data_IF_885967744760
#
_entry.id   IF_885967744760
#
_cell.length_a   1.000
_cell.length_b   1.000
_cell.length_c   1.000
_cell.angle_alpha   90.00
_cell.angle_beta   90.00
_cell.angle_gamma   90.00
#
_symmetry.space_group_name_H-M   'P 1'
#
loop_
_entity.id
_entity.type
_entity.pdbx_description
1 polymer ?
#
# COMPACT_ATOMS: atom_id res chain seq x y z
N UNK A 1 -2.41 21.45 -16.50
CA UNK A 1 -3.05 21.16 -18.28
C UNK A 1 -3.30 22.27 -18.82
N UNK A 2 -4.09 23.47 -18.72
CA UNK A 2 -4.96 24.36 -19.54
C UNK A 2 -3.11 24.91 -20.32
N UNK A 3 -2.39 25.15 -19.75
CA UNK A 3 -1.27 25.88 -20.59
C UNK A 3 -0.56 24.95 -21.28
N UNK A 4 -0.58 23.36 -21.37
CA UNK A 4 -0.05 22.64 -22.05
C UNK A 4 -1.17 21.76 -23.28
N UNK A 5 -2.14 21.60 -22.96
CA UNK A 5 -3.09 21.55 -23.98
C UNK A 5 -2.57 21.21 -25.48
N UNK A 6 -2.24 21.50 -25.63
CA UNK A 6 -1.64 21.62 -27.44
C UNK A 6 -0.27 20.72 -27.57
N UNK A 7 0.74 20.92 -25.95
CA UNK A 7 1.51 19.54 -26.02
C UNK A 7 1.36 18.26 -26.23
N UNK A 8 2.22 17.55 -27.44
CA UNK A 8 1.85 16.09 -28.22
C UNK A 8 3.06 15.28 -26.86
N UNK A 9 2.18 14.07 -26.95
CA UNK A 9 3.08 12.71 -26.08
C UNK A 9 3.50 13.46 -24.77
N UNK A 10 3.18 14.23 -23.63
CA UNK A 10 3.12 14.50 -22.51
C UNK A 10 3.18 13.44 -21.28
N UNK A 11 3.77 13.24 -20.25
CA UNK A 11 3.31 12.82 -19.22
C UNK A 11 3.01 13.56 -18.46
N UNK A 12 1.90 13.96 -17.28
CA UNK A 12 1.91 14.74 -16.18
C UNK A 12 1.57 13.26 -15.09
N UNK A 13 2.17 14.06 -13.85
CA UNK A 13 2.01 13.33 -12.21
C UNK A 13 1.92 14.02 -11.64
N UNK A 14 0.43 14.18 -11.19
CA UNK A 14 -0.01 15.52 -9.96
C UNK A 14 -0.31 14.26 -8.70
N UNK A 15 0.46 14.55 -7.59
CA UNK A 15 0.72 14.02 -6.38
C UNK A 15 -0.05 15.16 -5.42
N UNK A 16 -1.21 14.89 -4.80
CA UNK A 16 -1.92 15.64 -3.90
C UNK A 16 -1.78 15.58 -2.59
N UNK A 17 -1.14 15.74 -1.40
CA UNK A 17 -0.86 15.26 0.17
C UNK A 17 -2.35 15.32 0.67
N UNK A 18 -3.54 15.38 0.46
CA UNK A 18 -4.65 15.45 0.93
C UNK A 18 -5.44 14.15 -0.08
N UNK A 19 -6.20 13.29 0.66
CA UNK A 19 -6.61 12.94 1.84
C UNK A 19 -5.85 12.78 3.24
N UNK A 20 -4.77 12.79 3.22
CA UNK A 20 -3.53 12.36 4.46
C UNK A 20 -3.83 13.49 5.45
N UNK A 21 -3.37 12.83 6.66
CA UNK A 21 -3.36 13.22 8.11
C UNK A 21 -2.32 14.10 8.05
N UNK A 22 -2.83 15.39 8.81
CA UNK A 22 -3.82 16.09 9.67
C UNK A 22 -5.03 15.87 8.45
N UNK A 23 -6.29 15.54 9.27
CA UNK A 23 -7.25 15.61 8.87
C UNK A 23 -7.95 17.29 8.97
N UNK A 24 -7.43 18.31 8.16
CA UNK A 24 -7.80 19.58 8.44
C UNK A 24 -8.12 20.25 6.89
N UNK A 25 -9.30 21.18 6.81
CA UNK A 25 -9.95 21.69 6.06
C UNK A 25 -10.89 23.31 6.52
N UNK A 26 -11.06 23.52 5.58
CA UNK A 26 -11.67 24.83 5.53
C UNK A 26 -13.19 24.75 5.85
N UNK A 27 -13.42 25.23 6.98
CA UNK A 27 -14.33 24.93 8.44
C UNK A 27 -16.43 24.40 7.52
N UNK A 28 -16.37 24.89 6.19
CA UNK A 28 -17.47 24.68 5.68
C UNK A 28 -17.70 23.14 4.67
N UNK A 29 -16.50 22.80 4.56
CA UNK A 29 -16.37 21.15 4.24
C UNK A 29 -16.54 20.43 5.55
N UNK A 30 -16.30 20.64 7.17
CA UNK A 30 -16.76 19.87 8.35
C UNK A 30 -18.03 20.27 8.35
N UNK A 31 -18.91 21.25 8.21
CA UNK A 31 -20.02 21.59 8.72
C UNK A 31 -20.74 20.71 7.74
N UNK A 32 -20.25 20.12 6.48
CA UNK A 32 -21.00 19.10 5.38
C UNK A 32 -21.52 18.08 6.68
N UNK A 33 -20.74 17.27 7.17
CA UNK A 33 -20.86 16.23 8.08
C UNK A 33 -20.73 16.34 9.50
N UNK A 34 -20.60 17.26 10.35
CA UNK A 34 -20.70 17.82 11.92
C UNK A 34 -21.02 19.01 12.23
N UNK A 35 -22.37 19.25 12.60
CA UNK A 35 -22.90 20.30 13.35
C UNK A 35 -22.57 20.47 14.21
N UNK A 36 -23.12 21.72 14.96
CA UNK A 36 -22.39 22.58 16.44
C UNK A 36 -23.66 21.74 17.33
N UNK A 37 -22.66 21.54 18.03
CA UNK A 37 -23.30 20.42 19.11
C UNK A 37 -22.94 18.72 18.88
N UNK A 38 -22.41 18.12 17.96
CA UNK A 38 -22.87 17.16 17.37
C UNK A 38 -21.40 16.56 18.21
N UNK A 39 -20.28 17.19 18.62
CA UNK A 39 -19.08 17.18 19.30
C UNK A 39 -18.88 17.96 19.89
N UNK A 40 -18.93 17.76 21.40
CA UNK A 40 -17.57 18.66 22.22
C UNK A 40 -16.94 18.43 22.65
N UNK A 41 -15.92 17.57 22.82
CA UNK A 41 -14.63 16.95 22.92
C UNK A 41 -13.66 17.68 22.62
N UNK A 42 -12.01 17.66 22.74
CA UNK A 42 -10.86 17.94 22.33
C UNK A 42 -11.19 18.07 20.53
N UNK A 43 -11.00 18.71 20.22
CA UNK A 43 -10.63 19.25 18.75
C UNK A 43 -9.38 18.51 18.34
N UNK A 44 -8.90 17.79 17.30
CA UNK A 44 -7.76 16.74 17.29
C UNK A 44 -7.69 16.60 14.99
N UNK A 45 -6.60 16.83 14.65
CA UNK A 45 -6.86 15.63 13.05
C UNK A 45 -6.37 14.89 12.69
N UNK A 46 -5.22 14.57 13.44
CA UNK A 46 -4.23 13.43 13.29
C UNK A 46 -4.50 12.28 15.01
N UNK A 47 -4.70 11.41 14.40
CA UNK A 47 -4.62 10.70 15.34
C UNK A 47 -3.21 9.56 15.23
N UNK A 48 -2.95 9.67 16.64
CA UNK A 48 -2.08 8.45 17.05
C UNK A 48 -1.77 7.20 16.34
N UNK A 49 -0.67 6.57 15.54
CA UNK A 49 -0.44 5.63 14.83
C UNK A 49 -0.34 4.08 15.77
N UNK A 50 -1.68 3.56 16.49
CA UNK A 50 -1.98 3.05 17.55
C UNK A 50 -3.06 2.13 17.49
N UNK A 51 -3.47 0.90 18.04
CA UNK A 51 -4.33 0.51 18.50
C UNK A 51 -5.72 1.76 19.07
N UNK A 52 -6.56 1.83 18.76
CA UNK A 52 -7.65 2.59 18.76
C UNK A 52 -7.65 3.14 20.41
N UNK A 53 -7.49 4.33 21.16
CA UNK A 53 -7.61 3.98 22.41
C UNK A 53 -8.67 5.58 22.19
N UNK A 54 -9.27 6.41 21.41
CA UNK A 54 -10.63 6.82 21.49
C UNK A 54 -11.73 6.69 21.53
N UNK A 55 -12.69 6.93 22.19
CA UNK A 55 -14.29 7.06 22.47
C UNK A 55 -14.74 7.02 20.89
N UNK A 56 -15.94 5.89 21.61
CA UNK A 56 -16.90 6.28 20.20
C UNK A 56 -17.09 7.72 19.26
N UNK A 57 -17.38 8.61 20.43
CA UNK A 57 -17.87 10.09 19.78
C UNK A 57 -16.40 10.99 19.22
N UNK A 58 -15.54 10.53 19.94
CA UNK A 58 -14.14 10.97 19.28
C UNK A 58 -13.63 10.21 18.04
N UNK A 59 -14.19 8.85 18.10
CA UNK A 59 -13.93 8.42 16.42
C UNK A 59 -14.47 8.67 15.13
N UNK A 60 -15.88 8.64 15.82
CA UNK A 60 -16.78 9.34 14.74
C UNK A 60 -16.60 10.31 14.09
N UNK A 61 -16.10 11.61 15.42
CA UNK A 61 -15.47 13.20 14.91
C UNK A 61 -14.54 12.90 13.94
N UNK A 62 -13.30 12.70 14.15
CA UNK A 62 -12.19 11.55 13.35
C UNK A 62 -12.55 11.39 12.01
N UNK A 63 -13.82 10.68 11.55
CA UNK A 63 -14.41 9.89 10.79
C UNK A 63 -14.92 11.38 10.24
N UNK A 64 -15.50 12.14 10.72
CA UNK A 64 -16.27 12.96 9.91
C UNK A 64 -14.73 13.93 9.24
N UNK A 65 -14.00 14.57 10.37
CA UNK A 65 -13.16 15.07 9.37
C UNK A 65 -12.37 14.52 7.87
N UNK A 66 -12.05 13.46 8.42
CA UNK A 66 -11.95 12.42 6.60
C UNK A 66 -12.56 12.79 6.07
N UNK A 67 -14.29 13.14 6.11
CA UNK A 67 -14.80 13.01 5.22
C UNK A 67 -15.05 14.02 4.23
N UNK A 68 -14.54 15.33 5.32
CA UNK A 68 -14.65 16.43 4.67
C UNK A 68 -13.69 16.67 4.01
N UNK A 69 -12.26 16.70 4.54
CA UNK A 69 -10.92 16.24 3.65
C UNK A 69 -10.97 15.56 2.19
N UNK A 70 -12.10 14.18 2.16
CA UNK A 70 -12.03 14.14 1.15
C UNK A 70 -12.89 14.60 0.29
N UNK A 71 -13.96 14.98 0.45
CA UNK A 71 -14.45 15.69 -0.39
C UNK A 71 -14.53 17.24 -1.06
N UNK A 72 -12.81 18.20 0.05
CA UNK A 72 -12.26 18.86 -0.65
C UNK A 72 -11.54 18.27 -1.57
N UNK A 73 -10.92 16.76 -1.33
CA UNK A 73 -10.10 16.62 -2.61
C UNK A 73 -11.02 16.14 -3.70
N UNK A 74 -12.24 15.67 -3.27
CA UNK A 74 -13.10 15.46 -4.74
C UNK A 74 -13.42 16.40 -5.59
N UNK A 75 -13.36 17.27 -4.69
CA UNK A 75 -14.03 18.89 -5.43
C UNK A 75 -13.07 19.21 -6.40
N UNK A 76 -11.49 19.36 -6.18
CA UNK A 76 -9.75 19.86 -6.87
C UNK A 76 -10.20 18.51 -7.88
N UNK A 77 -10.27 17.47 -7.46
CA UNK A 77 -9.88 16.75 -8.90
C UNK A 77 -11.19 16.96 -9.89
N UNK A 78 -12.59 16.94 -9.51
CA UNK A 78 -13.38 17.76 -10.00
C UNK A 78 -13.36 19.42 -11.14
N UNK A 79 -12.19 19.75 -10.33
CA UNK A 79 -11.72 20.91 -11.41
C UNK A 79 -10.42 20.50 -12.57
N UNK A 80 -9.86 19.39 -12.22
CA UNK A 80 -9.17 18.45 -12.87
C UNK A 80 -9.97 18.04 -14.34
N UNK A 81 -10.87 17.55 -13.75
CA UNK A 81 -11.88 16.78 -14.97
C UNK A 81 -12.41 17.61 -15.76
N UNK A 82 -12.99 18.55 -15.06
CA UNK A 82 -13.35 20.15 -16.09
C UNK A 82 -12.89 20.62 -17.12
N UNK A 83 -11.34 20.74 -16.97
CA UNK A 83 -10.30 20.90 -17.72
C UNK A 83 -10.22 20.06 -18.72
N UNK A 84 -10.44 18.80 -18.92
CA UNK A 84 -10.48 17.89 -19.46
C UNK A 84 -11.70 18.10 -20.63
N UNK A 85 -12.51 17.89 -19.76
CA UNK A 85 -13.76 18.13 -20.47
C UNK A 85 -14.04 19.29 -21.74
N UNK A 86 -13.70 20.67 -20.73
CA UNK A 86 -13.31 22.10 -21.58
C UNK A 86 -12.53 21.99 -23.16
N UNK A 87 -11.61 21.32 -22.89
CA UNK A 87 -10.69 20.85 -24.28
C UNK A 87 -10.70 19.96 -24.58
N UNK A 88 -11.86 18.94 -24.20
CA UNK A 88 -11.92 17.11 -24.81
C UNK A 88 -10.78 16.44 -24.96
N UNK A 89 -9.85 16.48 -23.75
CA UNK A 89 -9.01 15.85 -23.66
C UNK A 89 -8.91 14.00 -23.69
N UNK A 90 -10.58 14.14 -23.37
CA UNK A 90 -10.80 12.53 -23.47
C UNK A 90 -11.06 11.84 -25.15
N UNK A 91 -10.36 11.89 -25.87
CA UNK A 91 -10.38 11.68 -27.16
C UNK A 91 -8.67 10.97 -27.30
N UNK A 92 -7.89 11.74 -26.64
CA UNK A 92 -6.64 11.38 -26.76
C UNK A 92 -5.60 11.19 -25.59
N UNK A 93 -6.21 11.60 -24.17
CA UNK A 93 -5.52 11.30 -22.58
C UNK A 93 -6.14 10.24 -21.82
N UNK A 94 -4.86 9.21 -21.28
CA UNK A 94 -5.54 8.34 -20.45
C UNK A 94 -5.38 8.97 -18.98
N UNK A 95 -6.27 9.10 -18.36
CA UNK A 95 -6.36 9.64 -17.07
C UNK A 95 -6.13 8.36 -16.18
N UNK A 96 -5.44 8.19 -15.28
CA UNK A 96 -5.06 7.18 -14.06
C UNK A 96 -5.46 7.67 -12.91
N UNK A 97 -6.30 7.05 -11.87
CA UNK A 97 -6.18 7.90 -10.35
C UNK A 97 -6.19 6.55 -9.53
N UNK A 98 -5.36 7.08 -8.65
CA UNK A 98 -4.76 5.74 -7.86
C UNK A 98 -4.56 6.46 -6.41
N UNK A 99 -4.02 5.81 -5.08
CA UNK A 99 -3.64 6.16 -4.05
C UNK A 99 -2.45 5.00 -3.93
N UNK A 100 -1.72 5.51 -2.66
CA UNK A 100 -0.21 4.66 -2.50
C UNK A 100 -1.11 3.33 -0.98
N UNK A 101 -2.04 4.01 -0.48
CA UNK A 101 -2.72 2.98 0.86
C UNK A 101 -3.98 3.99 1.43
N UNK A 102 -4.50 3.07 1.62
CA UNK A 102 -5.34 3.87 2.75
C UNK A 102 -5.67 3.47 3.83
N UNK A 103 -6.44 3.81 4.98
CA UNK A 103 -6.07 4.31 6.53
C UNK A 103 -7.59 3.53 7.55
N UNK A 104 -7.05 3.21 8.35
CA UNK A 104 -7.89 2.80 9.53
C UNK A 104 -8.12 3.64 10.18
N UNK A 105 -9.54 3.84 10.59
CA UNK A 105 -10.44 5.05 11.42
C UNK A 105 -10.99 4.34 12.61
N UNK A 106 -10.59 3.58 13.45
CA UNK A 106 -11.63 2.67 14.70
C UNK A 106 -11.87 0.77 13.82
N UNK A 107 -11.40 0.75 12.37
CA UNK A 107 -12.13 -0.58 12.07
C UNK A 107 -10.86 -1.49 12.60
N UNK A 108 -11.26 -3.06 13.19
CA UNK A 108 -10.65 -3.66 14.11
C UNK A 108 -9.72 -2.98 15.05
N UNK A 109 -10.07 -2.09 15.88
CA UNK A 109 -9.50 -1.68 16.77
C UNK A 109 -8.09 -0.79 16.82
N UNK A 110 -8.24 -0.12 15.39
CA UNK A 110 -7.32 0.07 14.74
C UNK A 110 -7.30 1.76 14.32
N UNK A 111 -5.92 2.80 14.87
CA UNK A 111 -6.08 4.02 13.94
C UNK A 111 -4.99 4.10 13.15
N UNK A 112 -4.88 4.76 12.20
CA UNK A 112 -4.07 5.17 10.64
C UNK A 112 -3.80 4.06 10.20
N UNK A 113 -1.99 3.77 9.77
CA UNK A 113 -1.57 2.66 9.33
C UNK A 113 -0.13 2.48 9.48
N UNK A 114 0.14 1.23 8.92
CA UNK A 114 1.76 0.61 9.56
C UNK A 114 1.91 -0.01 11.03
N UNK A 115 0.65 -0.17 11.08
CA UNK A 115 0.76 -1.03 12.71
C UNK A 115 0.04 -2.41 12.97
N UNK A 116 -0.99 -2.76 12.11
CA UNK A 116 -2.18 -3.75 12.20
C UNK A 116 -1.53 -4.37 11.25
N UNK A 117 -2.85 -6.11 10.81
CA UNK A 117 -2.68 -6.88 9.98
C UNK A 117 -3.23 -6.15 8.50
N UNK A 118 -2.46 -6.66 7.17
CA UNK A 118 -2.96 -5.74 5.95
C UNK A 118 -4.19 -6.04 5.42
N UNK A 119 -5.30 -5.12 6.46
CA UNK A 119 -6.80 -5.41 5.82
C UNK A 119 -7.19 -4.59 5.32
N UNK A 120 -8.43 -4.60 4.66
CA UNK A 120 -8.59 -4.42 3.23
C UNK A 120 -8.79 -2.84 3.25
N UNK A 121 -9.14 -1.97 4.08
CA UNK A 121 -9.05 -0.66 4.64
C UNK A 121 -7.44 0.28 4.35
N UNK A 122 -6.36 -0.62 4.29
CA UNK A 122 -5.26 0.20 3.63
C UNK A 122 -5.31 -0.38 2.59
N UNK A 123 -5.44 -2.07 1.99
CA UNK A 123 -4.40 -2.06 0.80
C UNK A 123 -5.87 -2.28 -0.14
N UNK A 124 -6.95 -2.65 0.02
CA UNK A 124 -8.01 -2.32 -0.84
C UNK A 124 -7.57 -1.12 -1.52
N UNK A 125 -6.99 -0.37 -2.25
CA UNK A 125 -6.98 1.00 -2.57
C UNK A 125 -7.63 1.20 -4.12
N UNK A 126 -8.73 2.56 -4.13
CA UNK A 126 -9.09 2.77 -5.56
C UNK A 126 -8.19 2.67 -6.65
N UNK A 127 -8.87 2.15 -7.89
CA UNK A 127 -8.19 2.36 -9.62
C UNK A 127 -8.86 2.96 -10.05
N UNK A 128 -8.95 3.63 -11.02
CA UNK A 128 -9.83 4.16 -11.90
C UNK A 128 -9.00 5.00 -13.04
N UNK A 129 -9.25 4.15 -14.37
CA UNK A 129 -8.52 4.26 -15.75
C UNK A 129 -9.58 4.84 -16.63
N UNK A 130 -9.44 5.88 -16.96
CA UNK A 130 -10.03 6.05 -18.67
C UNK A 130 -9.15 6.48 -19.59
N UNK A 131 -8.78 5.97 -20.21
CA UNK A 131 -8.28 6.07 -21.85
C UNK A 131 -9.32 6.20 -23.12
N UNK A 132 -8.69 6.65 -24.12
CA UNK A 132 -9.15 6.40 -25.57
C UNK A 132 -9.80 5.30 -25.87
N UNK A 133 -11.23 5.40 -26.14
CA UNK A 133 -11.58 4.06 -27.10
C UNK A 133 -12.24 2.93 -25.62
N UNK A 134 -11.84 3.05 -24.48
CA UNK A 134 -12.91 2.27 -23.30
C UNK A 134 -14.01 2.35 -22.66
N UNK A 135 -14.32 1.51 -22.92
CA UNK A 135 -15.89 1.56 -22.71
C UNK A 135 -15.94 1.04 -20.92
N UNK A 136 -17.11 2.52 -20.25
CA UNK A 136 -17.19 2.46 -19.05
C UNK A 136 -17.26 0.89 -18.22
N UNK A 137 -16.92 0.87 -17.09
CA UNK A 137 -17.37 -0.50 -16.77
C UNK A 137 -17.04 -0.55 -15.08
N UNK A 138 -16.93 -1.59 -14.29
CA UNK A 138 -16.09 -2.07 -13.21
C UNK A 138 -15.33 -3.77 -13.49
N UNK A 139 -14.26 -3.72 -13.01
CA UNK A 139 -13.13 -4.82 -13.30
C UNK A 139 -13.36 -5.41 -12.11
N UNK A 140 -13.22 -6.63 -11.92
CA UNK A 140 -12.88 -7.44 -11.06
C UNK A 140 -11.38 -8.18 -10.89
N UNK A 141 -10.28 -8.23 -11.67
CA UNK A 141 -9.47 -8.37 -11.99
C UNK A 141 -8.13 -7.90 -10.91
N UNK A 142 -7.65 -9.11 -10.74
CA UNK A 142 -6.57 -8.63 -9.08
C UNK A 142 -5.54 -7.48 -9.82
N UNK A 143 -5.33 -6.47 -9.32
CA UNK A 143 -4.28 -5.08 -9.70
C UNK A 143 -3.99 -5.01 -8.91
N UNK A 144 -2.18 -4.34 -9.20
CA UNK A 144 -1.52 -4.11 -8.01
C UNK A 144 -1.21 -2.38 -8.56
N UNK A 145 -0.87 -1.09 -8.05
CA UNK A 145 -0.03 -0.20 -8.06
C UNK A 145 1.36 -0.39 -8.75
N UNK A 146 2.00 -1.39 -8.99
CA UNK A 146 3.43 -1.89 -9.56
C UNK A 146 2.92 -2.20 -11.22
N UNK A 147 1.14 -2.66 -11.41
CA UNK A 147 0.93 -2.34 -12.73
C UNK A 147 0.46 -1.05 -13.76
N UNK A 148 0.95 0.01 -12.93
CA UNK A 148 0.61 1.61 -13.39
C UNK A 148 1.55 1.74 -14.43
N UNK A 149 3.00 2.10 -14.20
CA UNK A 149 3.84 1.80 -14.89
C UNK A 149 4.06 1.18 -15.94
N UNK A 150 4.21 -0.66 -16.23
CA UNK A 150 4.38 -1.07 -17.62
C UNK A 150 2.41 -0.57 -18.45
N UNK A 151 1.45 -0.31 -17.71
CA UNK A 151 0.37 0.64 -18.14
C UNK A 151 0.99 1.63 -19.15
N UNK A 152 1.44 2.43 -18.78
CA UNK A 152 1.90 4.21 -19.21
C UNK A 152 2.52 3.21 -20.19
N UNK A 153 4.01 2.70 -20.20
CA UNK A 153 4.91 2.62 -20.91
C UNK A 153 4.01 1.53 -22.38
N UNK A 154 3.77 0.78 -21.79
CA UNK A 154 2.17 0.08 -23.23
C UNK A 154 1.60 1.35 -24.11
N UNK A 155 0.87 2.12 -23.60
CA UNK A 155 0.18 3.15 -23.76
C UNK A 155 0.85 3.98 -24.61
N UNK A 156 2.61 4.40 -24.26
CA UNK A 156 3.14 5.39 -24.97
C UNK A 156 4.09 4.15 -26.15
N UNK A 157 3.82 2.92 -26.67
CA UNK A 157 4.23 1.99 -27.09
C UNK A 157 5.72 2.06 -27.13
N UNK A 158 6.17 2.09 -25.64
CA UNK A 158 7.48 1.94 -24.93
C UNK A 158 7.87 0.44 -24.44
N UNK A 159 8.79 -0.23 -25.21
CA UNK A 159 9.46 -1.50 -24.98
C UNK A 159 9.70 -1.42 -23.81
N UNK A 160 9.82 -2.46 -22.66
CA UNK A 160 10.17 -2.78 -21.32
C UNK A 160 11.64 -3.57 -21.61
N UNK A 161 12.34 -4.06 -22.69
CA UNK A 161 13.74 -3.69 -23.23
C UNK A 161 14.21 -2.66 -22.84
N UNK A 162 13.54 -1.30 -23.04
CA UNK A 162 14.78 -0.30 -22.22
C UNK A 162 14.64 -0.50 -20.95
N UNK A 163 14.31 -0.92 -19.94
CA UNK A 163 14.53 -1.07 -18.88
C UNK A 163 15.62 -2.00 -18.18
N UNK A 164 16.85 -1.36 -17.35
CA UNK A 164 17.97 -1.61 -17.06
C UNK A 164 17.66 -3.76 -16.24
N UNK A 165 16.56 -3.50 -15.53
CA UNK A 165 16.05 -4.48 -14.75
C UNK A 165 14.63 -5.19 -15.10
N UNK A 166 13.68 -6.17 -15.36
CA UNK A 166 12.57 -6.66 -15.23
C UNK A 166 11.94 -6.19 -14.06
N UNK A 167 10.33 -5.47 -14.87
CA UNK A 167 9.73 -5.11 -13.78
C UNK A 167 8.67 -6.42 -13.20
N UNK A 168 8.12 -6.70 -12.21
CA UNK A 168 6.73 -7.69 -11.73
C UNK A 168 5.21 -7.06 -12.04
N UNK A 169 4.84 -5.81 -12.41
CA UNK A 169 4.07 -5.35 -13.00
C UNK A 169 3.42 -5.61 -14.10
N UNK A 170 2.15 -5.61 -14.58
CA UNK A 170 1.34 -6.12 -15.54
C UNK A 170 0.53 -4.55 -16.27
N UNK A 171 0.85 -5.06 -17.42
CA UNK A 171 -0.08 -4.00 -18.45
C UNK A 171 -1.78 -3.76 -17.73
N UNK A 172 -2.21 -3.09 -17.53
CA UNK A 172 -3.78 -3.08 -17.17
C UNK A 172 -4.81 -3.04 -18.85
N UNK A 173 -3.86 -2.57 -20.04
CA UNK A 173 -4.35 -2.00 -21.39
C UNK A 173 -5.24 -3.45 -21.78
N UNK A 174 -4.73 -4.57 -21.73
CA UNK A 174 -5.84 -5.80 -21.98
C UNK A 174 -7.00 -6.07 -21.20
N UNK A 175 -7.04 -5.72 -20.25
CA UNK A 175 -8.31 -5.74 -19.73
C UNK A 175 -9.37 -3.84 -19.65
N UNK A 176 -8.44 -3.29 -20.05
CA UNK A 176 -9.74 -2.17 -20.53
C UNK A 176 -9.90 -2.17 -21.63
N UNK A 177 -9.60 -2.46 -22.60
CA UNK A 177 -9.94 -3.20 -24.12
C UNK A 177 -10.39 -4.62 -24.07
N UNK A 178 -10.93 -5.35 -23.02
CA UNK A 178 -11.54 -6.78 -22.91
C UNK A 178 -11.69 -7.47 -23.76
N UNK A 179 -9.91 -7.93 -23.82
CA UNK A 179 -9.32 -8.97 -24.30
C UNK A 179 -8.48 -10.02 -23.21
N UNK A 180 -8.83 -9.70 -22.26
CA UNK A 180 -8.60 -10.66 -21.26
C UNK A 180 -9.28 -10.13 -19.75
N UNK A 181 -9.84 -11.13 -18.86
CA UNK A 181 -10.53 -10.77 -17.80
C UNK A 181 -9.38 -10.87 -16.57
N UNK A 182 -8.58 -11.00 -17.02
CA UNK A 182 -6.99 -10.77 -15.77
C UNK A 182 -6.20 -10.91 -16.19
N UNK A 183 -5.07 -10.40 -15.38
CA UNK A 183 -3.60 -10.28 -15.76
C UNK A 183 -3.02 -11.06 -14.53
N UNK A 184 -3.16 -11.63 -13.86
CA UNK A 184 -2.93 -12.74 -12.10
C UNK A 184 -3.76 -13.12 -12.01
N UNK A 185 -3.02 -14.71 -11.62
CA UNK A 185 -4.15 -15.61 -10.64
C UNK A 185 -4.21 -15.34 -9.16
N UNK A 186 -3.07 -13.82 -9.01
CA UNK A 186 -3.45 -13.33 -7.41
C UNK A 186 -2.44 -12.60 -6.64
N UNK A 187 -2.22 -12.04 -6.12
CA UNK A 187 -0.71 -10.90 -5.43
C UNK A 187 -0.91 -11.02 -4.33
N UNK A 188 0.49 -11.01 -3.92
CA UNK A 188 1.18 -10.71 -2.37
C UNK A 188 0.84 -8.86 -1.97
N UNK A 189 0.68 -8.69 -0.97
CA UNK A 189 1.09 -7.11 -0.73
C UNK A 189 1.15 -7.49 1.37
N UNK A 190 1.69 -6.47 1.61
CA UNK A 190 1.59 -6.18 3.10
C UNK A 190 3.14 -5.14 3.44
N UNK A 191 3.12 -5.37 4.74
CA UNK A 191 4.36 -4.38 5.28
C UNK A 191 5.99 -5.18 5.59
N UNK A 192 6.67 -4.43 5.73
CA UNK A 192 8.13 -5.07 5.62
C UNK A 192 8.37 -5.43 7.17
N UNK A 193 8.53 -6.55 7.51
CA UNK A 193 8.84 -7.71 8.88
C UNK A 193 7.19 -7.79 9.16
N UNK A 194 6.49 -7.47 8.67
CA UNK A 194 4.78 -7.90 9.34
C UNK A 194 4.36 -9.47 8.65
N UNK A 195 3.01 -9.26 8.53
CA UNK A 195 2.79 -10.61 7.68
C UNK A 195 2.92 -10.29 6.66
N UNK A 196 2.35 -11.40 5.70
CA UNK A 196 2.68 -11.21 4.21
C UNK A 196 1.29 -11.61 3.65
N UNK A 197 0.20 -10.53 2.99
CA UNK A 197 -1.18 -11.14 2.65
C UNK A 197 -1.25 -11.95 1.25
N UNK A 198 -1.90 -12.69 0.82
CA UNK A 198 -2.03 -13.08 -0.55
C UNK A 198 -3.60 -13.03 -1.05
N UNK A 199 -3.73 -12.67 -1.72
CA UNK A 199 -5.17 -12.45 -2.55
C UNK A 199 -5.70 -13.16 -3.85
N UNK A 200 -6.44 -13.59 -4.25
CA UNK A 200 -7.35 -13.93 -5.29
C UNK A 200 -8.38 -13.25 -6.17
N UNK A 201 -8.55 -12.17 -5.13
CA UNK A 201 -10.10 -11.12 -5.10
C UNK A 201 -11.23 -11.90 -4.20
N UNK A 202 -11.02 -13.12 -4.11
CA UNK A 202 -11.90 -13.84 -3.50
C UNK A 202 -11.94 -14.35 -1.59
N UNK A 203 -10.45 -14.68 -2.00
CA UNK A 203 -9.66 -15.33 -0.35
C UNK A 203 -9.05 -14.63 -0.61
N UNK A 204 -8.82 -13.74 1.20
CA UNK A 204 -6.95 -12.85 1.02
C UNK A 204 -6.64 -13.42 2.68
N UNK A 205 -5.67 -14.21 2.71
CA UNK A 205 -4.56 -14.95 3.63
C UNK A 205 -3.92 -14.52 3.61
N UNK A 206 -3.56 -13.69 5.66
CA UNK A 206 -2.35 -13.30 5.73
C UNK A 206 -1.96 -14.19 6.53
N UNK A 207 -0.16 -14.47 6.35
CA UNK A 207 0.86 -15.58 6.66
C UNK A 207 1.25 -14.43 7.59
N UNK A 208 1.44 -15.07 9.39
CA UNK A 208 2.57 -14.34 10.15
C UNK A 208 3.51 -15.02 10.06
N UNK A 209 4.55 -14.71 10.46
CA UNK A 209 6.05 -15.17 10.89
C UNK A 209 5.67 -16.48 12.08
N UNK A 210 6.55 -17.50 11.59
CA UNK A 210 6.72 -18.86 11.99
C UNK A 210 6.62 -18.75 13.66
N UNK A 211 7.26 -17.75 14.23
CA UNK A 211 7.22 -17.47 15.29
C UNK A 211 7.95 -15.92 16.00
N UNK A 212 7.47 -15.98 17.20
CA UNK A 212 7.25 -14.37 17.73
C UNK A 212 9.26 -13.69 17.68
N UNK A 213 10.51 -14.67 17.25
CA UNK A 213 11.44 -13.91 17.38
C UNK A 213 11.15 -13.43 15.20
N UNK A 214 10.76 -13.72 14.20
CA UNK A 214 10.26 -13.37 13.44
C UNK A 214 11.51 -12.52 12.06
N UNK A 215 12.07 -13.86 12.60
CA UNK A 215 13.87 -14.24 11.74
C UNK A 215 13.88 -15.32 11.14
N UNK A 216 14.65 -15.22 9.86
CA UNK A 216 15.41 -14.13 9.74
C UNK A 216 14.66 -13.17 9.14
N UNK A 217 15.39 -11.92 8.97
CA UNK A 217 14.55 -10.67 8.62
C UNK A 217 15.81 -9.71 8.34
N UNK A 218 16.05 -9.12 7.38
CA UNK A 218 16.90 -8.15 7.20
C UNK A 218 16.66 -6.77 6.05
N UNK A 219 17.30 -5.79 6.24
CA UNK A 219 16.96 -4.88 5.55
C UNK A 219 18.26 -4.91 4.43
N UNK A 220 18.03 -4.57 3.00
CA UNK A 220 19.32 -4.61 1.71
C UNK A 220 19.70 -2.58 1.34
N UNK A 221 20.13 -2.49 1.27
CA UNK A 221 20.62 -1.07 0.76
C UNK A 221 21.49 -0.63 0.13
N UNK A 222 22.29 -0.12 -0.85
CA UNK A 222 23.32 0.64 -1.38
C UNK A 222 23.53 1.66 -0.91
N UNK A 223 22.94 2.40 0.26
CA UNK A 223 22.98 3.76 0.70
C UNK A 223 22.71 3.65 2.22
N UNK A 224 23.29 3.13 2.89
CA UNK A 224 23.33 2.74 4.71
C UNK A 224 23.03 4.46 4.93
N UNK A 225 23.02 5.22 4.78
CA UNK A 225 23.23 7.03 5.25
C UNK A 225 21.72 7.05 5.29
N UNK A 226 20.91 6.37 4.26
CA UNK A 226 19.29 6.58 4.23
C UNK A 226 18.32 6.19 4.61
N UNK A 227 19.33 4.81 5.75
CA UNK A 227 18.30 4.46 6.74
C UNK A 227 18.78 5.65 8.45
N UNK A 228 17.69 6.51 8.21
CA UNK A 228 17.54 7.43 9.16
C UNK A 228 18.33 7.08 10.78
N UNK A 229 17.87 6.08 11.06
CA UNK A 229 17.76 5.66 12.52
C UNK A 229 18.90 4.63 12.62
N UNK A 230 19.54 3.97 11.55
CA UNK A 230 20.96 3.36 12.25
C UNK A 230 22.52 3.75 12.42
N UNK A 231 22.50 5.60 11.85
CA UNK A 231 23.74 6.65 12.19
C UNK A 231 22.90 7.90 13.32
N UNK A 232 21.46 8.37 13.14
CA UNK A 232 20.74 9.46 13.29
C UNK A 232 20.43 9.67 14.90
N UNK A 233 20.54 8.86 15.68
CA UNK A 233 19.98 8.78 17.34
C UNK A 233 21.18 9.13 18.35
N UNK A 234 20.64 9.64 19.74
CA UNK A 234 21.65 9.15 20.53
C UNK A 234 22.22 8.46 21.23
N UNK A 235 21.22 6.97 20.66
CA UNK A 235 21.59 5.46 20.95
C UNK A 235 22.57 4.71 19.48
N UNK A 236 24.10 5.21 20.12
CA UNK A 236 24.91 4.57 18.78
C UNK A 236 24.88 3.58 18.92
N UNK A 237 24.61 2.83 17.28
CA UNK A 237 24.88 1.00 17.36
C UNK A 237 25.87 0.84 18.07
N UNK A 238 25.16 -0.31 18.42
CA UNK A 238 26.66 -0.62 19.45
C UNK A 238 27.96 -1.53 18.92
N UNK A 239 28.80 -1.55 19.21
CA UNK A 239 30.18 -2.11 18.20
C UNK A 239 29.90 -3.54 17.89
N UNK A 240 29.36 -4.46 18.67
CA UNK A 240 28.65 -6.09 18.29
C UNK A 240 27.70 -6.12 17.47
N UNK A 241 26.89 -4.68 16.85
CA UNK A 241 25.70 -4.76 15.90
C UNK A 241 26.86 -4.49 14.94
N UNK A 242 27.11 -3.82 14.48
CA UNK A 242 28.40 -3.58 13.50
C UNK A 242 28.98 -4.86 12.53
N UNK A 243 29.31 -5.31 13.29
CA UNK A 243 30.00 -6.81 12.96
C UNK A 243 28.42 -7.71 12.08
N UNK A 244 27.72 -7.34 13.08
CA UNK A 244 26.34 -8.00 11.80
C UNK A 244 26.13 -7.51 10.41
N UNK A 245 27.01 -6.44 10.24
CA UNK A 245 26.40 -5.94 8.79
C UNK A 245 26.99 -6.35 7.89
N UNK A 246 27.10 -7.08 7.37
CA UNK A 246 27.39 -7.60 6.18
C UNK A 246 27.43 -6.64 4.63
N UNK A 247 28.50 -7.34 3.56
CA UNK A 247 28.10 -6.70 2.73
C UNK A 247 28.59 -7.31 1.02
N UNK A 248 27.63 -7.22 0.35
CA UNK A 248 27.62 -8.68 -0.15
C UNK A 248 26.84 -8.60 -1.65
N UNK A 249 26.86 -9.53 -2.41
CA UNK A 249 25.78 -9.36 -3.36
C UNK A 249 24.71 -10.46 -3.05
N UNK A 250 23.56 -10.31 -2.30
CA UNK A 250 22.31 -10.74 -1.95
C UNK A 250 21.26 -10.90 -2.60
N UNK A 251 21.44 -10.18 -3.84
CA UNK A 251 20.33 -9.75 -4.42
C UNK A 251 20.08 -10.36 -5.80
N UNK A 252 19.14 -11.22 -6.23
CA UNK A 252 19.68 -12.03 -7.46
C UNK A 252 19.21 -10.66 -8.87
N UNK A 253 18.59 -10.15 -8.90
CA UNK A 253 18.44 -9.45 -9.53
C UNK A 253 19.63 -8.00 -9.90
N UNK A 254 20.57 -7.97 -8.93
CA UNK A 254 21.61 -6.81 -9.68
C UNK A 254 22.89 -7.31 -8.95
N UNK A 255 24.00 -7.10 -9.47
CA UNK A 255 25.18 -7.26 -9.47
C UNK A 255 26.03 -6.62 -8.55
N UNK A 256 24.95 -5.49 -8.79
CA UNK A 256 26.23 -4.21 -7.24
C UNK A 256 25.68 -5.12 -5.67
N UNK A 257 26.61 -4.92 -5.23
CA UNK A 257 26.93 -5.43 -3.94
C UNK A 257 26.15 -4.35 -2.71
N UNK A 258 25.56 -4.97 -1.67
CA UNK A 258 24.67 -4.04 -1.31
C UNK A 258 24.89 -4.53 0.23
N UNK A 259 24.90 -3.59 1.21
CA UNK A 259 24.85 -3.65 2.59
C UNK A 259 23.67 -4.42 2.77
N UNK A 260 23.67 -5.53 4.06
CA UNK A 260 22.67 -6.38 4.61
C UNK A 260 22.49 -6.51 5.76
N UNK A 261 21.63 -5.47 6.83
CA UNK A 261 21.36 -5.75 7.72
C UNK A 261 20.77 -6.35 8.92
N UNK A 262 20.75 -6.82 9.82
CA UNK A 262 19.62 -7.27 10.05
C UNK A 262 18.65 -6.51 10.87
N UNK A 263 17.41 -6.93 10.40
CA UNK A 263 16.58 -5.85 10.67
C UNK A 263 16.18 -5.18 12.58
N UNK A 264 16.36 -6.36 13.17
CA UNK A 264 17.01 -5.94 14.81
C UNK A 264 18.00 -4.96 15.48
N UNK A 265 19.13 -4.74 14.54
CA UNK A 265 19.87 -3.88 15.22
C UNK A 265 19.34 -2.66 14.13
N UNK A 266 18.28 -2.54 13.55
CA UNK A 266 17.60 -1.06 13.01
C UNK A 266 16.63 0.06 13.81
N UNK A 267 16.97 0.95 14.44
CA UNK A 267 16.29 1.67 15.28
C UNK A 267 15.80 2.44 14.29
N UNK A 268 14.13 2.72 14.73
CA UNK A 268 13.37 3.33 13.33
C UNK A 268 12.93 4.89 14.37
N UNK A 269 13.61 5.50 14.82
CA UNK A 269 12.98 6.16 16.42
C UNK A 269 12.20 6.09 17.30
N UNK A 270 11.32 7.20 17.76
CA UNK A 270 11.00 6.74 19.16
C UNK A 270 9.67 5.78 19.10
N UNK A 271 9.04 5.75 17.80
CA UNK A 271 7.77 4.77 17.70
C UNK A 271 8.05 3.96 16.66
N UNK A 272 9.32 3.57 16.47
CA UNK A 272 9.63 2.72 15.40
C UNK A 272 9.67 0.91 15.69
N UNK A 273 9.69 0.62 17.42
CA UNK A 273 9.14 -0.47 18.00
C UNK A 273 8.31 -1.18 16.91
N UNK A 274 7.34 -0.51 16.90
CA UNK A 274 6.66 -0.81 15.74
C UNK A 274 6.56 -1.26 14.14
N UNK A 275 7.21 -1.05 13.56
CA UNK A 275 7.74 -0.77 12.22
C UNK A 275 9.09 -2.31 12.09
N UNK A 276 9.02 -3.01 12.51
CA UNK A 276 10.41 -3.78 12.52
C UNK A 276 10.44 -4.96 13.71
N UNK A 277 8.91 -6.31 13.10
CA UNK A 277 9.50 -7.41 14.29
C UNK A 277 9.12 -7.18 15.58
N UNK A 278 9.12 -5.63 16.09
CA UNK A 278 8.71 -6.06 17.56
C UNK A 278 7.38 -5.26 17.67
N UNK A 279 6.20 -5.43 16.78
CA UNK A 279 5.02 -5.41 17.52
C UNK A 279 4.69 -5.64 18.33
N UNK A 280 4.18 -5.42 19.71
CA UNK A 280 3.56 -5.98 20.78
C UNK A 280 2.40 -6.85 20.12
N UNK A 281 2.39 -6.98 19.19
CA UNK A 281 1.28 -7.57 18.49
C UNK A 281 1.25 -9.37 18.35
N UNK A 282 0.50 -10.45 18.97
CA UNK A 282 0.67 -11.15 18.18
C UNK A 282 -0.27 -11.51 17.16
N UNK A 283 1.00 -11.48 15.80
CA UNK A 283 0.68 -11.37 14.69
C UNK A 283 0.05 -12.46 14.26
N UNK A 284 -1.50 -12.76 13.75
CA UNK A 284 -1.74 -14.19 13.78
C UNK A 284 -2.08 -14.24 12.48
N UNK A 285 -1.93 -15.66 11.50
CA UNK A 285 -2.26 -16.08 10.80
C UNK A 285 -3.60 -16.47 10.40
N UNK A 286 -4.29 -15.80 9.59
CA UNK A 286 -5.47 -15.34 9.21
C UNK A 286 -6.14 -15.65 7.63
N UNK A 287 -7.42 -16.29 7.64
CA UNK A 287 -7.91 -16.55 6.58
C UNK A 287 -9.47 -16.04 5.86
N UNK A 288 -9.82 -14.94 5.06
CA UNK A 288 -11.05 -14.28 4.94
C UNK A 288 -11.36 -15.02 3.52
N UNK A 289 -12.99 -14.77 3.06
CA UNK A 289 -13.83 -15.14 1.88
C UNK A 289 -14.61 -13.46 1.78
N UNK A 290 -13.63 -12.35 1.39
CA UNK A 290 -14.07 -11.47 1.57
C UNK A 290 -14.90 -11.05 0.36
N UNK A 291 -16.08 -12.22 -0.45
CA UNK A 291 -17.00 -11.71 -1.04
C UNK A 291 -18.27 -12.03 -0.11
N UNK A 292 -17.93 -12.91 1.26
CA UNK A 292 -18.86 -13.12 1.78
C UNK A 292 -18.92 -11.64 3.55
N UNK A 293 -17.25 -11.61 3.35
CA UNK A 293 -17.04 -10.86 4.61
C UNK A 293 -15.78 -9.80 4.07
N UNK A 294 -15.86 -8.93 3.47
CA UNK A 294 -15.30 -7.66 2.99
C UNK A 294 -14.50 -6.71 4.00
N UNK A 295 -15.43 -6.82 5.29
CA UNK A 295 -14.94 -6.46 6.35
C UNK A 295 -13.77 -7.28 6.95
N UNK A 296 -13.50 -8.20 6.53
CA UNK A 296 -12.60 -8.95 7.19
C UNK A 296 -12.58 -8.92 8.76
N UNK A 297 -14.21 -9.53 9.65
CA UNK A 297 -14.35 -9.36 10.91
C UNK A 297 -14.21 -10.96 11.21
N UNK A 298 -14.65 -12.04 10.32
CA UNK A 298 -14.78 -13.56 10.96
C UNK A 298 -14.07 -14.18 10.20
N UNK A 299 -12.69 -14.81 10.26
CA UNK A 299 -11.30 -15.60 9.99
C UNK A 299 -12.30 -17.00 9.66
N UNK A 300 -11.63 -17.58 8.77
CA UNK A 300 -11.88 -18.78 8.20
C UNK A 300 -11.02 -19.67 9.08
N UNK A 301 -11.79 -20.88 9.20
CA UNK A 301 -10.81 -22.28 9.87
C UNK A 301 -11.12 -23.40 9.04
N UNK A 302 -9.95 -23.40 7.77
CA UNK A 302 -10.11 -24.41 7.09
C UNK A 302 -8.56 -24.55 6.14
N UNK A 303 -7.73 -25.84 6.79
CA UNK A 303 -6.94 -26.63 6.56
C UNK A 303 -6.71 -26.68 5.04
N UNK A 304 -7.06 -26.80 4.60
CA UNK A 304 -7.38 -27.26 2.79
C UNK A 304 -7.46 -26.14 1.91
N UNK A 305 -7.82 -25.05 2.32
CA UNK A 305 -7.78 -23.90 1.99
C UNK A 305 -6.70 -23.01 1.88
N UNK A 306 -6.47 -23.34 3.41
CA UNK A 306 -4.86 -22.50 4.30
C UNK A 306 -4.07 -22.83 3.31
N UNK A 307 -3.99 -24.36 2.95
CA UNK A 307 -2.81 -25.07 2.02
C UNK A 307 -2.81 -24.73 0.84
N UNK A 308 -3.87 -24.22 0.55
CA UNK A 308 -4.06 -23.34 -0.97
C UNK A 308 -3.87 -22.18 -1.46
N UNK A 309 -3.73 -21.38 -0.60
CA UNK A 309 -3.41 -20.39 0.15
C UNK A 309 -1.70 -20.19 0.14
N UNK A 310 -1.37 -21.02 0.93
CA UNK A 310 0.09 -21.07 1.20
C UNK A 310 0.95 -21.19 -0.33
N UNK A 311 0.33 -22.54 -0.82
CA UNK A 311 1.22 -22.64 -2.34
C UNK A 311 0.76 -21.53 -3.31
N UNK A 312 -0.20 -20.53 -3.56
CA UNK A 312 -0.63 -19.88 -4.14
C UNK A 312 0.55 -18.67 -3.77
N UNK A 313 0.79 -18.44 -2.47
CA UNK A 313 1.31 -17.52 -1.96
C UNK A 313 2.99 -17.55 -2.11
N UNK A 314 3.45 -18.53 -2.42
CA UNK A 314 4.71 -19.16 -2.88
C UNK A 314 5.08 -18.99 -3.73
N UNK A 315 4.28 -19.44 -5.09
CA UNK A 315 4.24 -19.10 -6.42
C UNK A 315 4.67 -17.43 -6.60
N UNK A 316 3.50 -16.97 -5.90
CA UNK A 316 3.76 -15.26 -6.30
C UNK A 316 4.81 -14.61 -5.76
N UNK A 317 5.27 -14.96 -4.67
CA UNK A 317 6.84 -14.45 -3.97
C UNK A 317 7.52 -14.92 -4.62
N UNK A 318 7.82 -16.32 -5.52
CA UNK A 318 8.88 -16.82 -6.35
C UNK A 318 8.96 -15.50 -7.63
N UNK A 319 7.27 -15.20 -8.20
CA UNK A 319 7.34 -14.77 -9.39
C UNK A 319 7.92 -12.82 -9.15
N UNK A 320 7.87 -12.59 -7.81
CA UNK A 320 8.61 -11.45 -7.39
C UNK A 320 9.72 -11.58 -6.47
N UNK A 321 10.77 -12.40 -7.00
CA UNK A 321 12.14 -12.56 -6.60
C UNK A 321 12.37 -12.78 -5.35
N UNK A 322 11.31 -13.11 -4.18
CA UNK A 322 11.53 -13.17 -2.49
C UNK A 322 12.48 -14.00 -2.47
N UNK A 323 13.36 -13.36 -1.72
CA UNK A 323 14.28 -13.83 -1.13
C UNK A 323 14.42 -15.19 -0.16
N UNK A 324 15.06 -16.23 -0.08
CA UNK A 324 15.17 -17.42 0.89
C UNK A 324 14.55 -17.53 1.91
N UNK A 325 14.94 -16.32 2.69
CA UNK A 325 15.04 -16.16 4.14
C UNK A 325 13.41 -15.55 4.44
N UNK A 326 12.72 -15.17 3.45
CA UNK A 326 11.09 -14.63 3.59
C UNK A 326 10.37 -16.43 3.69
N UNK A 327 10.98 -17.19 2.99
CA UNK A 327 10.26 -18.33 2.99
C UNK A 327 10.51 -19.03 4.45
N UNK A 328 11.68 -18.68 5.15
CA UNK A 328 12.10 -19.35 6.20
C UNK A 328 11.32 -18.62 7.53
N UNK A 329 11.18 -17.34 7.42
CA UNK A 329 10.48 -16.60 8.47
C UNK A 329 8.96 -16.80 8.59
N UNK A 330 8.32 -17.37 6.91
CA UNK A 330 7.46 -17.45 7.20
C UNK A 330 6.87 -19.15 7.77
N UNK A 331 8.27 -20.06 7.76
CA UNK A 331 7.90 -21.31 7.91
C UNK A 331 6.94 -22.04 6.58
N UNK A 332 6.99 -21.50 5.27
CA UNK A 332 6.27 -22.09 4.39
C UNK A 332 7.09 -22.65 3.29
#
# INVERSE_FOLDING_TARGET
>A
LEDNRDADNYFLWVEAFDPHEPYDCPKYYLDLYEKEGDYDGPDFTHPSYAPNEFNEAETEHLRRRCKAVMTMTDRHLGEILDVMDKYNMWEDTMLVFTTDHGYHLGEHGYMAKNYMAPYNEVFHIPLMISAPGVQPGRCSAVTQNIDVLPTVMEYYEISQEVLQYPIHGKSLLPLLRGETDKVRDGAIFGYFGKQIAWTDGKYTYFRAAKDEKNQPLYVYTAMPTVLRQVYGGNDAVNTEDYKRIEMGRFLPWTDYPVYRFPADIIHWGNDSQQFVGRSPYNEETLLFDIESDYAQEYPLHDEALERHCIEQMKRCMATHDALPEQYERLGI
#
